data_IF_953268056790
#
_entry.id   IF_953268056790
#
_cell.length_a   1.000
_cell.length_b   1.000
_cell.length_c   1.000
_cell.angle_alpha   90.00
_cell.angle_beta   90.00
_cell.angle_gamma   90.00
#
_symmetry.space_group_name_H-M   'P 1'
#
loop_
_entity.id
_entity.type
_entity.pdbx_description
1 polymer ?
#
# COMPACT_ATOMS: atom_id res chain seq x y z
N UNK A 1 -0.66 24.41 13.29
CA UNK A 1 -0.70 22.80 13.08
C UNK A 1 -1.94 22.11 13.84
N UNK A 2 -2.32 22.35 14.99
CA UNK A 2 -2.52 21.51 16.00
C UNK A 2 -3.99 21.52 16.01
N UNK A 3 -4.62 21.70 14.79
CA UNK A 3 -6.14 22.41 14.73
C UNK A 3 -6.76 21.25 13.81
N UNK A 4 -5.77 20.58 13.20
CA UNK A 4 -6.65 19.82 11.78
C UNK A 4 -6.87 18.35 12.29
N UNK A 5 -6.48 17.60 13.27
CA UNK A 5 -6.94 16.36 14.03
C UNK A 5 -5.97 15.28 13.01
N UNK A 6 -5.14 15.92 12.49
CA UNK A 6 -4.77 15.02 11.65
C UNK A 6 -4.24 13.39 12.14
N UNK A 7 -4.25 13.28 13.60
CA UNK A 7 -4.14 11.74 13.90
C UNK A 7 -4.63 10.84 13.20
N UNK A 8 -5.33 11.14 11.74
CA UNK A 8 -5.91 10.43 10.72
C UNK A 8 -4.86 9.80 9.56
N UNK A 9 -3.66 9.75 9.88
CA UNK A 9 -2.85 9.73 9.29
C UNK A 9 -2.94 9.08 7.47
N UNK A 10 -3.77 7.64 8.14
CA UNK A 10 -3.83 6.68 7.64
C UNK A 10 -3.88 7.01 6.08
N UNK A 11 -5.35 7.31 5.47
CA UNK A 11 -5.98 7.95 4.15
C UNK A 11 -4.97 8.68 3.77
N UNK A 12 -4.75 10.08 4.03
CA UNK A 12 -3.55 10.66 3.19
C UNK A 12 -2.13 9.44 2.61
N UNK A 13 -1.49 9.00 3.72
CA UNK A 13 -0.43 8.38 3.14
C UNK A 13 -0.61 7.05 2.62
N UNK A 14 -1.88 6.44 2.36
CA UNK A 14 -2.11 5.66 1.43
C UNK A 14 -2.39 6.13 0.40
N UNK A 15 -2.97 7.60 0.37
CA UNK A 15 -3.37 8.03 -0.99
C UNK A 15 -2.76 8.29 -1.65
N UNK A 16 -1.22 8.32 -1.00
CA UNK A 16 0.10 8.86 -1.89
C UNK A 16 1.27 7.90 -2.01
N UNK A 17 1.00 6.84 -1.52
CA UNK A 17 1.11 5.42 -1.59
C UNK A 17 0.25 4.92 -3.05
N UNK A 18 -0.81 5.18 -3.26
CA UNK A 18 -1.80 4.87 -4.00
C UNK A 18 -1.18 5.68 -5.41
N UNK A 19 -0.83 6.88 -4.79
CA UNK A 19 -0.32 7.21 -6.13
C UNK A 19 0.87 7.03 -6.81
N UNK A 20 2.01 6.95 -6.08
CA UNK A 20 3.01 6.17 -6.21
C UNK A 20 3.20 4.96 -7.09
N UNK A 21 1.90 3.75 -6.90
CA UNK A 21 2.17 2.67 -7.12
C UNK A 21 1.36 2.73 -8.73
N UNK A 22 0.99 3.96 -9.69
CA UNK A 22 0.10 4.14 -10.53
C UNK A 22 1.52 3.75 -11.62
N UNK A 23 2.01 3.44 -12.35
CA UNK A 23 2.34 3.28 -13.35
C UNK A 23 2.66 4.44 -14.53
N UNK A 24 1.41 4.69 -14.82
CA UNK A 24 0.97 5.56 -15.52
C UNK A 24 0.37 7.30 -15.05
N UNK A 25 1.05 7.24 -13.67
CA UNK A 25 0.69 8.54 -12.88
C UNK A 25 1.70 9.29 -13.28
N UNK A 26 0.95 10.61 -12.98
CA UNK A 26 2.42 11.77 -13.30
C UNK A 26 3.79 11.98 -12.49
N UNK A 27 3.70 11.23 -10.77
CA UNK A 27 5.08 11.38 -10.33
C UNK A 27 6.39 11.49 -11.18
N UNK A 28 6.41 10.56 -12.14
CA UNK A 28 7.26 10.25 -13.18
C UNK A 28 7.88 9.77 -12.85
N UNK A 29 8.07 8.01 -11.93
CA UNK A 29 8.87 7.10 -11.66
C UNK A 29 8.18 5.83 -12.32
N UNK A 30 7.23 5.97 -13.56
CA UNK A 30 6.99 4.97 -14.40
C UNK A 30 6.98 3.75 -13.10
N UNK A 31 6.59 2.55 -13.61
CA UNK A 31 6.43 0.90 -12.48
C UNK A 31 7.34 1.24 -11.99
N UNK A 32 8.47 2.18 -11.28
CA UNK A 32 9.43 1.77 -10.24
C UNK A 32 9.00 1.03 -8.96
N UNK A 33 8.31 2.29 -8.62
CA UNK A 33 7.81 2.39 -7.46
C UNK A 33 6.81 0.52 -7.08
N UNK A 34 5.92 0.71 -8.24
CA UNK A 34 5.36 -0.33 -7.99
C UNK A 34 6.11 -2.17 -8.19
N UNK A 35 7.18 -1.87 -8.49
CA UNK A 35 8.24 -2.77 -8.88
C UNK A 35 9.07 -3.10 -7.84
N UNK A 36 8.95 -2.45 -7.21
CA UNK A 36 10.15 -1.99 -5.59
C UNK A 36 8.95 -2.77 -4.91
N UNK A 37 7.73 -2.26 -4.51
CA UNK A 37 6.65 -3.06 -3.86
C UNK A 37 6.60 -5.03 -4.24
N UNK A 38 6.41 -5.22 -5.31
CA UNK A 38 6.25 -6.53 -5.83
C UNK A 38 7.87 -7.40 -5.53
N UNK A 39 8.76 -6.56 -6.10
CA UNK A 39 9.96 -7.49 -5.10
C UNK A 39 10.41 -7.52 -4.04
N UNK A 40 9.10 -6.54 -2.72
CA UNK A 40 9.40 -6.68 -1.18
C UNK A 40 8.41 -7.89 -1.32
N UNK A 41 7.15 -7.87 -1.67
CA UNK A 41 6.44 -9.07 -1.84
C UNK A 41 6.96 -10.38 -2.58
N UNK A 42 8.14 -10.38 -3.16
CA UNK A 42 8.79 -11.67 -3.69
C UNK A 42 8.12 -11.95 -4.89
N UNK A 43 7.49 -11.28 -5.56
CA UNK A 43 6.00 -11.34 -6.68
C UNK A 43 7.15 -11.00 -7.65
N UNK A 44 6.58 -11.68 -9.17
CA UNK A 44 7.52 -11.13 -10.46
C UNK A 44 7.04 -9.59 -10.41
N UNK A 45 8.23 -8.67 -11.20
CA UNK A 45 7.58 -7.82 -11.65
C UNK A 45 6.49 -7.76 -12.82
N UNK A 46 6.06 -6.21 -12.97
CA UNK A 46 4.80 -5.80 -13.49
C UNK A 46 5.69 -5.95 -15.31
N UNK A 47 4.95 -7.39 -15.42
CA UNK A 47 4.86 -7.07 -16.97
C UNK A 47 4.05 -6.58 -17.95
N UNK A 48 2.81 -6.11 -17.77
CA UNK A 48 2.10 -5.07 -18.50
C UNK A 48 1.86 -3.84 -17.37
N UNK A 49 2.85 -2.74 -17.56
CA UNK A 49 2.43 -1.50 -16.62
C UNK A 49 0.75 -0.97 -17.07
N UNK A 50 0.50 -1.17 -18.58
CA UNK A 50 -0.68 -0.49 -18.78
C UNK A 50 -2.09 -1.28 -18.39
N UNK A 51 -1.80 -2.22 -17.80
CA UNK A 51 -3.04 -2.97 -17.05
C UNK A 51 -2.98 -2.93 -15.65
N UNK A 52 -2.19 -1.68 -14.81
CA UNK A 52 -2.74 -1.84 -13.43
C UNK A 52 -3.68 -0.48 -13.37
N UNK A 53 -4.83 -0.79 -12.57
CA UNK A 53 -5.55 -0.25 -11.82
C UNK A 53 -5.23 -0.16 -10.44
N UNK A 54 -5.06 1.24 -9.57
CA UNK A 54 -4.95 1.39 -8.36
C UNK A 54 -5.98 1.65 -8.23
N UNK A 55 -6.86 1.17 -7.01
CA UNK A 55 -7.94 2.10 -6.19
C UNK A 55 -7.73 2.31 -4.45
N UNK A 56 -8.30 3.35 -4.14
CA UNK A 56 -8.36 3.63 -2.74
C UNK A 56 -9.42 4.13 -2.11
N UNK A 57 -9.12 3.21 -1.04
CA UNK A 57 -11.02 3.06 -0.54
C UNK A 57 -11.68 2.22 -1.09
N UNK A 58 -11.24 0.82 -1.47
CA UNK A 58 -12.06 0.24 -2.58
C UNK A 58 -12.98 -0.47 -2.28
N UNK A 59 -14.58 -1.04 -1.93
CA UNK A 59 -15.50 -0.78 -1.34
C UNK A 59 -15.89 -2.51 -1.77
N UNK A 60 -16.18 -3.49 -1.38
CA UNK A 60 -16.96 -4.38 -1.43
C UNK A 60 -18.20 -4.77 -0.77
N UNK A 61 -19.58 -4.69 -0.67
CA UNK A 61 -20.35 -5.24 -0.10
C UNK A 61 -20.11 -4.11 1.88
N UNK A 62 -20.35 -4.96 2.48
CA UNK A 62 -19.93 -4.39 3.82
C UNK A 62 -18.70 -4.31 4.55
N UNK A 63 -17.57 -4.50 3.31
CA UNK A 63 -16.17 -4.18 3.48
C UNK A 63 -15.89 -2.93 2.92
N UNK A 64 -14.40 -2.72 3.05
CA UNK A 64 -13.48 -1.47 2.44
C UNK A 64 -12.15 -2.13 2.37
N UNK A 65 -11.29 -2.30 1.69
CA UNK A 65 -9.86 -2.11 1.47
C UNK A 65 -9.46 -0.73 1.12
N UNK A 66 -8.31 -0.69 2.07
CA UNK A 66 -7.55 1.25 2.09
C UNK A 66 -6.77 0.57 0.73
N UNK A 67 -6.48 -0.06 -0.14
CA UNK A 67 -5.71 0.48 -0.79
C UNK A 67 -5.63 -1.72 -1.76
N UNK A 68 -6.22 -1.19 -3.35
CA UNK A 68 -5.66 -2.40 -3.92
C UNK A 68 -5.36 -2.23 -4.69
N UNK A 69 -4.35 -3.19 -5.28
CA UNK A 69 -3.92 -2.94 -7.20
C UNK A 69 -4.11 -4.07 -8.06
N UNK A 70 -4.76 -3.96 -8.80
CA UNK A 70 -5.43 -4.90 -9.65
C UNK A 70 -4.51 -4.86 -10.64
N UNK A 71 -3.95 -5.65 -11.22
CA UNK A 71 -2.91 -6.37 -12.26
C UNK A 71 -3.80 -7.36 -13.19
N UNK A 72 -3.02 -7.97 -14.51
CA UNK A 72 -3.83 -9.03 -14.86
C UNK A 72 -3.50 -10.47 -14.25
N UNK A 73 -2.20 -10.91 -13.49
CA UNK A 73 -1.90 -11.55 -12.81
C UNK A 73 -1.98 -11.93 -11.23
N UNK A 74 -2.08 -10.41 -10.58
CA UNK A 74 -2.20 -10.39 -8.97
C UNK A 74 -3.11 -9.22 -8.83
N UNK A 75 -3.40 -9.30 -7.57
CA UNK A 75 -4.47 -8.16 -7.06
C UNK A 75 -3.47 -8.34 -5.27
N UNK A 76 -3.09 -7.20 -5.49
CA UNK A 76 -2.57 -6.90 -3.83
C UNK A 76 -4.05 -6.33 -2.93
N UNK A 77 -3.82 -6.39 -2.09
CA UNK A 77 -4.91 -5.59 -1.12
C UNK A 77 -4.25 -5.03 0.07
N UNK A 78 -4.17 -3.71 0.47
CA UNK A 78 -3.49 -3.39 1.30
C UNK A 78 -4.42 -2.68 2.45
N UNK A 79 -4.02 -3.17 3.77
CA UNK A 79 -5.29 -2.91 5.02
C UNK A 79 -4.11 -2.07 5.32
N UNK A 80 -4.10 -0.46 5.81
CA UNK A 80 -3.13 0.19 6.36
C UNK A 80 -3.22 0.66 8.10
N UNK A 81 -2.84 0.75 8.68
CA UNK A 81 -2.89 1.02 10.06
C UNK A 81 -1.63 1.95 10.49
N UNK A 82 -2.14 2.93 11.07
CA UNK A 82 -1.04 4.35 11.69
C UNK A 82 -1.35 3.90 13.06
N UNK A 83 -2.25 4.26 13.55
CA UNK A 83 -2.78 4.25 15.25
C UNK A 83 -3.67 3.28 15.65
N UNK A 84 -5.05 3.11 14.42
CA UNK A 84 -6.03 2.47 14.72
C UNK A 84 -5.76 1.35 14.87
N UNK A 85 -6.83 0.67 16.39
CA UNK A 85 -6.55 -0.83 16.40
C UNK A 85 -7.18 -1.19 15.04
N UNK A 86 -7.11 -3.00 14.97
CA UNK A 86 -8.08 -3.41 14.29
C UNK A 86 -9.54 -3.78 14.35
N UNK A 87 -10.43 -3.51 13.70
CA UNK A 87 -11.63 -3.98 13.96
C UNK A 87 -12.08 -5.48 13.89
N UNK A 88 -13.20 -6.05 14.94
CA UNK A 88 -13.22 -7.11 15.01
C UNK A 88 -13.71 -7.86 13.76
N UNK A 89 -12.78 -9.26 12.93
CA UNK A 89 -12.91 -9.64 12.30
C UNK A 89 -12.32 -9.12 10.97
N UNK A 90 -11.71 -7.50 10.88
CA UNK A 90 -11.73 -6.92 9.77
C UNK A 90 -11.23 -7.78 8.76
N UNK A 91 -9.65 -8.18 9.39
CA UNK A 91 -8.90 -9.08 8.09
C UNK A 91 -9.67 -9.91 7.33
N UNK A 92 -10.19 -10.59 8.16
CA UNK A 92 -11.26 -11.55 7.88
C UNK A 92 -12.09 -11.60 6.70
N UNK A 93 -12.91 -10.47 7.37
CA UNK A 93 -13.59 -9.96 5.84
C UNK A 93 -13.07 -9.49 4.91
N UNK A 94 -12.16 -8.61 4.47
CA UNK A 94 -10.94 -8.70 3.43
C UNK A 94 -10.52 -9.71 2.80
N UNK A 95 -10.20 -10.84 3.48
CA UNK A 95 -9.51 -12.07 2.90
C UNK A 95 -10.90 -12.61 1.88
N UNK A 96 -12.02 -12.56 2.67
CA UNK A 96 -13.40 -13.40 2.00
C UNK A 96 -13.88 -12.83 0.55
N UNK A 97 -13.70 -11.41 0.46
CA UNK A 97 -14.22 -10.58 -0.63
C UNK A 97 -13.02 -10.88 -1.50
N UNK A 98 -11.76 -10.83 -1.49
CA UNK A 98 -11.01 -10.90 -2.26
C UNK A 98 -10.13 -12.09 -2.67
N UNK A 99 -10.47 -13.25 -1.59
CA UNK A 99 -9.58 -14.40 -2.01
C UNK A 99 -9.54 -14.88 -3.21
N UNK A 100 -10.84 -15.17 -3.84
CA UNK A 100 -11.20 -15.26 -5.26
C UNK A 100 -10.41 -14.44 -6.39
N UNK A 101 -9.84 -13.33 -5.94
CA UNK A 101 -9.54 -12.47 -7.12
C UNK A 101 -8.11 -12.81 -7.96
N UNK A 102 -7.61 -12.83 -8.87
CA UNK A 102 -6.52 -13.61 -9.39
C UNK A 102 -5.34 -13.32 -8.84
N UNK A 103 -4.31 -14.41 -8.35
CA UNK A 103 -3.05 -13.72 -7.29
C UNK A 103 -3.50 -13.21 -6.55
N UNK A 104 -4.30 -13.37 -5.65
CA UNK A 104 -4.70 -12.34 -4.22
C UNK A 104 -3.67 -12.11 -3.20
N UNK A 105 -2.87 -11.02 -2.99
CA UNK A 105 -2.26 -10.88 -2.15
C UNK A 105 -2.35 -10.27 -1.24
N UNK A 106 -2.64 -10.42 0.36
CA UNK A 106 -2.86 -9.52 1.22
C UNK A 106 -1.74 -8.76 2.11
N UNK A 107 -1.55 -7.36 2.27
CA UNK A 107 -1.04 -6.74 2.82
C UNK A 107 -1.25 -6.08 4.38
N UNK A 108 -0.67 -6.29 5.21
CA UNK A 108 -0.84 -5.47 6.91
C UNK A 108 0.50 -4.13 6.01
N UNK A 109 -0.18 -3.27 5.98
CA UNK A 109 1.04 -1.93 6.44
C UNK A 109 0.44 -1.02 7.76
N UNK A 110 1.72 -1.27 7.89
CA UNK A 110 1.68 -0.87 9.79
C UNK A 110 2.93 0.04 9.82
N UNK A 111 2.77 0.93 11.19
CA UNK A 111 3.93 1.71 11.47
C UNK A 111 5.41 0.97 12.19
N UNK A 112 5.47 -0.31 12.31
CA UNK A 112 6.12 -1.22 12.79
C UNK A 112 6.01 -2.59 12.46
N UNK A 113 6.96 -3.44 12.47
CA UNK A 113 6.30 -5.03 12.18
C UNK A 113 5.25 -5.80 12.87
N UNK A 114 4.25 -5.71 12.43
CA UNK A 114 3.47 -6.18 13.44
C UNK A 114 2.42 -7.27 12.34
N UNK A 115 2.12 -8.39 13.40
CA UNK A 115 1.33 -9.12 12.84
C UNK A 115 -0.16 -8.87 12.88
N UNK A 116 -0.94 -9.15 12.29
CA UNK A 116 -2.43 -8.96 12.23
C UNK A 116 -3.30 -9.63 13.30
N UNK A 117 -4.21 -8.96 14.17
CA UNK A 117 -4.63 -9.98 15.31
C UNK A 117 -5.87 -10.58 14.59
N UNK A 118 -6.50 -10.16 13.44
CA UNK A 118 -8.07 -10.51 12.99
C UNK A 118 -8.25 -11.15 11.67
N UNK A 119 -6.69 -11.67 11.48
CA UNK A 119 -6.36 -12.44 10.01
C UNK A 119 -7.38 -13.49 10.48
N UNK A 120 -7.68 -14.84 9.44
CA UNK A 120 -8.63 -15.37 9.41
C UNK A 120 -7.80 -16.91 10.11
N UNK A 121 -8.26 -17.44 10.82
CA UNK A 121 -7.30 -18.60 11.34
C UNK A 121 -7.20 -19.66 9.87
N UNK A 122 -6.09 -20.11 9.58
CA UNK A 122 -5.49 -20.96 8.20
C UNK A 122 -6.29 -20.26 7.24
N UNK A 123 -6.47 -18.93 7.23
CA UNK A 123 -6.52 -18.46 5.88
C UNK A 123 -5.47 -17.86 5.08
N UNK A 124 -5.63 -16.81 4.44
CA UNK A 124 -4.77 -16.44 3.55
C UNK A 124 -3.68 -15.42 4.16
N UNK A 125 -2.17 -15.19 3.61
CA UNK A 125 -0.80 -14.97 4.90
C UNK A 125 -1.12 -13.90 4.47
N UNK A 126 -0.46 -13.02 5.91
CA UNK A 126 -0.63 -11.33 5.46
C UNK A 126 0.36 -11.35 5.45
N UNK A 127 1.07 -10.75 3.85
CA UNK A 127 2.31 -10.33 4.19
C UNK A 127 2.84 -8.44 5.21
N UNK A 128 3.67 -8.75 6.22
CA UNK A 128 4.19 -7.46 6.95
C UNK A 128 4.51 -6.10 5.64
N UNK A 129 4.61 -5.20 6.03
CA UNK A 129 4.83 -3.85 5.07
C UNK A 129 4.58 -3.04 6.44
N UNK A 130 5.92 -2.13 6.51
CA UNK A 130 6.11 -0.77 7.68
C UNK A 130 5.97 0.31 6.19
N UNK A 131 5.88 1.73 6.65
CA UNK A 131 5.68 2.65 6.22
C UNK A 131 6.99 3.15 5.92
N UNK A 132 8.10 2.64 6.89
CA UNK A 132 9.44 2.74 6.29
C UNK A 132 9.95 1.98 5.04
N UNK A 133 9.34 0.82 4.96
CA UNK A 133 9.72 -0.17 4.17
C UNK A 133 8.90 0.74 3.02
N UNK A 134 8.05 1.46 2.93
CA UNK A 134 7.30 2.25 1.81
C UNK A 134 8.42 3.25 1.07
N UNK A 135 9.00 4.01 2.26
CA UNK A 135 9.61 5.17 2.19
C UNK A 135 10.74 4.55 1.48
N UNK A 136 11.44 3.58 1.71
CA UNK A 136 12.90 3.41 0.94
C UNK A 136 12.66 2.87 -0.72
N UNK A 137 11.25 2.28 -0.44
CA UNK A 137 10.67 1.69 -1.96
C UNK A 137 10.62 2.98 -2.76
N UNK A 138 9.65 3.96 -2.30
CA UNK A 138 9.91 5.47 -2.92
C UNK A 138 11.02 5.87 -3.37
N UNK A 139 11.81 6.32 -2.23
CA UNK A 139 13.25 6.70 -2.32
C UNK A 139 14.42 5.74 -3.57
N UNK A 140 14.18 4.51 -3.05
CA UNK A 140 14.82 4.02 -4.35
C UNK A 140 14.12 4.12 -5.87
N UNK A 141 12.47 4.55 -5.98
CA UNK A 141 12.42 4.38 -7.27
C UNK A 141 12.31 6.20 -7.49
N UNK A 142 12.91 6.79 -6.82
CA UNK A 142 13.27 8.57 -6.99
C UNK A 142 14.78 8.54 -7.31
N UNK A 143 15.20 7.45 -6.91
CA UNK A 143 17.04 7.76 -7.37
C UNK A 143 17.07 7.10 -8.87
N UNK A 144 16.25 6.28 -8.65
CA UNK A 144 16.13 5.39 -10.52
C UNK A 144 15.49 6.25 -11.94
N UNK A 145 15.08 7.22 -11.20
CA UNK A 145 14.14 7.95 -12.12
C UNK A 145 14.56 9.26 -12.41
N UNK A 146 14.78 9.74 -14.00
CA UNK A 146 16.04 11.03 -14.35
C UNK A 146 15.36 12.63 -13.53
N UNK A 147 14.01 12.36 -13.40
CA UNK A 147 13.42 13.61 -12.65
C UNK A 147 11.76 13.58 -12.40
N UNK A 148 11.98 12.89 -10.85
CA UNK A 148 11.09 12.80 -10.22
C UNK A 148 10.21 14.11 -9.81
N UNK A 149 8.84 14.46 -9.85
CA UNK A 149 8.09 15.58 -9.31
C UNK A 149 8.44 15.74 -7.98
N UNK A 150 8.25 16.67 -7.24
CA UNK A 150 8.74 17.70 -6.12
C UNK A 150 7.74 16.44 -5.18
N UNK A 151 6.29 16.30 -5.43
CA UNK A 151 5.92 15.96 -4.34
C UNK A 151 6.39 14.27 -4.34
N UNK A 152 6.76 14.29 -4.92
CA UNK A 152 7.77 12.21 -4.56
C UNK A 152 8.52 12.55 -3.59
N UNK A 153 9.56 13.81 -3.49
CA UNK A 153 9.99 13.99 -2.50
C UNK A 153 9.45 14.27 -1.06
N UNK A 154 8.00 15.35 -1.32
CA UNK A 154 7.73 15.68 -0.20
C UNK A 154 6.88 14.51 0.48
N UNK A 155 6.22 13.38 -0.38
CA UNK A 155 5.69 12.23 0.37
C UNK A 155 6.93 11.63 0.96
N UNK A 156 7.86 11.49 0.47
CA UNK A 156 9.28 10.63 1.27
C UNK A 156 9.29 10.86 2.53
N UNK A 157 9.80 12.29 2.71
CA UNK A 157 9.92 13.62 3.97
C UNK A 157 8.83 13.29 5.33
N UNK A 158 7.58 13.16 4.24
CA UNK A 158 6.21 12.61 5.06
C UNK A 158 6.30 11.45 5.94
N UNK A 159 6.31 10.59 5.02
CA UNK A 159 7.05 8.98 5.40
C UNK A 159 8.04 9.13 6.61
N UNK A 160 9.44 9.25 6.55
CA UNK A 160 10.38 9.65 7.15
C UNK A 160 9.75 10.09 7.95
N UNK A 161 9.59 11.44 8.41
CA UNK A 161 8.87 12.24 9.37
C UNK A 161 8.22 11.33 10.51
N UNK A 162 7.20 10.41 9.78
CA UNK A 162 6.31 10.08 10.77
C UNK A 162 7.00 8.63 11.40
N UNK A 163 7.84 8.41 11.35
CA UNK A 163 9.03 6.93 11.68
C UNK A 163 9.52 7.50 13.10
N UNK A 164 9.49 9.15 12.97
CA UNK A 164 10.44 9.80 14.12
C UNK A 164 10.43 9.99 15.37
N UNK A 165 9.18 9.76 15.71
CA UNK A 165 8.04 9.86 17.37
C UNK A 165 7.73 8.85 18.10
#
# INVERSE_FOLDING_TARGET
>A
MAALRLHNREVPLTAGFGWLLRPDGHHRLGALALNGLLEHLELPPCGTPNRIRVATEDQREDTRADLVVYGADVTIVIEAKAFAPEQPRQLERLELHWEHDVGAVFVYLTRGERAPVTARAGGARWHPLTWAQVARIAGRAANGSLRPVPGVMDFIASLEAYHHD
#
